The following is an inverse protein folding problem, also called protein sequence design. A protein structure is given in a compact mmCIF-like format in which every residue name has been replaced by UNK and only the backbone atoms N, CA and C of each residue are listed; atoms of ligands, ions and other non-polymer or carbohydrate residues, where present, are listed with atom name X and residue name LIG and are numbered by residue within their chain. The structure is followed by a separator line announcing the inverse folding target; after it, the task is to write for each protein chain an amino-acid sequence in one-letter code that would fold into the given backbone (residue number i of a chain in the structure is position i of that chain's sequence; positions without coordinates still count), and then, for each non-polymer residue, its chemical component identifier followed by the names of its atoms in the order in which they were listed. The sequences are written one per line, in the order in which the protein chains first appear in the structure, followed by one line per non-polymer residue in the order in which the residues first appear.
data_IF_693880429448
#
_entry.id   IF_693880429448
#
_cell.length_a   1.000
_cell.length_b   1.000
_cell.length_c   1.000
_cell.angle_alpha   90.00
_cell.angle_beta   90.00
_cell.angle_gamma   90.00
#
_symmetry.space_group_name_H-M   'P 1'
#
loop_
_entity.id
_entity.type
_entity.pdbx_description
1 polymer ?
#
# COMPACT_ATOMS: atom_id res chain seq x y z
N UNK A 1 33.59 23.48 36.70
CA UNK A 1 32.06 24.03 36.55
C UNK A 1 31.91 23.01 35.08
N UNK A 2 31.67 22.21 35.08
CA UNK A 2 32.06 21.04 33.47
C UNK A 2 30.23 21.30 33.03
N UNK A 3 30.37 22.26 31.96
CA UNK A 3 28.87 22.60 31.01
C UNK A 3 28.84 21.34 30.51
N UNK A 4 27.35 20.90 30.69
CA UNK A 4 26.63 19.36 29.52
C UNK A 4 26.77 20.04 28.33
N UNK A 5 26.58 18.98 27.13
CA UNK A 5 26.51 19.44 25.85
C UNK A 5 25.03 19.28 25.50
N UNK A 6 24.85 20.50 24.75
CA UNK A 6 23.47 20.71 23.76
C UNK A 6 23.13 19.48 23.79
N UNK A 7 21.51 19.70 24.10
CA UNK A 7 20.42 18.25 24.43
C UNK A 7 20.40 17.97 22.54
N UNK A 8 20.96 16.99 22.25
CA UNK A 8 20.58 16.15 20.72
C UNK A 8 19.34 15.96 20.31
N UNK A 9 18.27 16.11 21.50
CA UNK A 9 17.13 16.09 20.90
C UNK A 9 15.96 16.85 20.63
N UNK A 10 16.51 18.42 20.48
CA UNK A 10 16.09 19.54 19.72
C UNK A 10 16.56 19.66 18.29
N UNK A 11 17.54 19.16 17.40
CA UNK A 11 18.11 19.18 16.43
C UNK A 11 16.84 18.07 15.68
N UNK A 12 16.73 16.76 15.95
CA UNK A 12 15.81 16.00 15.08
C UNK A 12 14.29 16.66 15.00
N UNK A 13 13.83 17.67 15.42
CA UNK A 13 12.19 18.53 14.81
C UNK A 13 12.88 19.45 14.28
N UNK A 14 13.57 19.80 13.54
CA UNK A 14 13.91 20.78 13.07
C UNK A 14 14.31 20.14 11.25
N UNK A 15 14.12 18.87 10.96
CA UNK A 15 14.57 18.40 9.81
C UNK A 15 13.62 17.92 8.63
N UNK A 16 12.21 18.05 9.16
CA UNK A 16 11.41 17.40 8.04
C UNK A 16 9.94 19.04 8.02
N UNK A 17 10.57 19.22 6.75
CA UNK A 17 9.54 20.41 6.33
C UNK A 17 8.34 20.64 6.75
N UNK A 18 7.88 21.74 7.47
CA UNK A 18 6.19 21.87 7.27
C UNK A 18 5.69 21.06 7.10
N UNK A 19 4.29 20.26 6.91
CA UNK A 19 3.62 20.44 6.04
C UNK A 19 2.90 21.82 5.20
N UNK A 20 3.00 22.83 6.00
CA UNK A 20 2.61 24.25 5.42
C UNK A 20 3.36 24.35 4.31
N UNK A 21 5.05 24.56 4.51
CA UNK A 21 6.60 24.85 3.59
C UNK A 21 6.04 23.35 2.11
N UNK A 22 6.11 22.58 2.43
CA UNK A 22 5.80 21.34 1.55
C UNK A 22 4.13 22.31 -0.01
N UNK A 23 3.17 22.60 1.24
CA UNK A 23 2.07 23.02 0.28
C UNK A 23 2.42 24.17 -0.54
N UNK A 24 3.75 25.20 -0.48
CA UNK A 24 4.36 26.43 -1.21
C UNK A 24 4.47 26.03 -2.31
N UNK A 25 5.60 24.57 -2.20
CA UNK A 25 6.07 24.61 -3.43
C UNK A 25 5.38 24.09 -4.69
N UNK A 26 5.49 24.95 -5.47
CA UNK A 26 4.02 24.36 -6.67
C UNK A 26 4.84 23.43 -8.16
N UNK A 27 5.46 22.42 -7.73
CA UNK A 27 5.53 21.54 -8.22
C UNK A 27 4.42 20.43 -8.10
N UNK A 28 4.67 19.42 -8.61
CA UNK A 28 3.31 17.95 -8.57
C UNK A 28 2.72 18.48 -6.64
N UNK A 29 1.18 18.36 -6.76
CA UNK A 29 0.54 18.25 -5.51
C UNK A 29 1.61 17.61 -4.41
N UNK A 30 1.30 17.59 -2.86
CA UNK A 30 2.16 17.07 -2.20
C UNK A 30 0.70 16.09 -1.38
N UNK A 31 1.55 15.08 -0.62
CA UNK A 31 0.26 13.80 -0.35
C UNK A 31 0.85 14.20 1.20
N UNK A 32 -0.12 14.19 2.00
CA UNK A 32 0.07 14.21 3.17
C UNK A 32 -1.10 12.98 3.72
N UNK A 33 -0.23 11.97 4.42
CA UNK A 33 -1.45 10.62 5.19
C UNK A 33 -1.21 10.29 6.39
N UNK A 34 -2.52 10.25 6.84
CA UNK A 34 -3.00 10.12 8.22
C UNK A 34 -3.50 8.09 8.26
N UNK A 35 -1.80 7.40 8.94
CA UNK A 35 -2.26 6.08 8.80
C UNK A 35 -2.68 5.90 10.66
N UNK A 36 -3.52 5.05 10.83
CA UNK A 36 -3.80 4.36 11.62
C UNK A 36 -4.14 2.64 11.86
N UNK A 37 -3.88 2.26 13.03
CA UNK A 37 -4.07 0.49 12.93
C UNK A 37 -5.88 -0.05 12.82
N UNK A 38 -6.57 0.71 12.91
CA UNK A 38 -8.07 0.25 12.91
C UNK A 38 -9.17 1.60 12.47
N UNK A 39 -10.27 1.88 12.59
CA UNK A 39 -11.10 2.16 12.66
C UNK A 39 -11.50 3.14 13.98
N UNK A 40 -11.51 4.36 14.47
CA UNK A 40 -11.86 4.86 15.07
C UNK A 40 -10.53 5.46 15.73
N UNK A 41 -9.11 5.73 15.38
CA UNK A 41 -7.81 5.85 15.99
C UNK A 41 -8.08 7.66 15.24
N UNK A 42 -9.47 8.15 15.23
CA UNK A 42 -9.57 9.56 15.03
C UNK A 42 -8.71 10.20 13.54
N UNK A 43 -8.60 9.55 12.79
CA UNK A 43 -8.19 9.98 11.84
C UNK A 43 -8.54 11.27 10.68
N UNK A 44 -10.17 11.05 10.66
CA UNK A 44 -10.81 11.84 10.30
C UNK A 44 -11.08 12.74 10.84
N UNK A 45 -11.05 12.96 12.11
CA UNK A 45 -11.18 14.29 12.70
C UNK A 45 -9.87 14.84 12.74
N UNK A 46 -8.96 14.77 13.09
CA UNK A 46 -7.57 14.91 12.99
C UNK A 46 -7.29 15.61 11.52
N UNK A 47 -7.86 15.05 10.31
CA UNK A 47 -7.85 15.68 8.91
C UNK A 47 -8.49 16.80 9.16
N UNK A 48 -9.60 17.21 9.68
CA UNK A 48 -10.51 17.99 9.53
C UNK A 48 -10.27 18.94 10.79
N UNK A 49 -9.20 18.77 11.77
CA UNK A 49 -8.89 20.01 12.62
C UNK A 49 -7.67 20.70 12.02
N UNK A 50 -6.78 19.94 11.18
CA UNK A 50 -5.82 20.49 10.23
C UNK A 50 -6.34 21.31 9.14
N UNK A 51 -7.41 21.14 8.69
CA UNK A 51 -8.16 21.60 7.59
C UNK A 51 -8.39 23.19 7.99
N UNK A 52 -8.97 23.25 9.46
CA UNK A 52 -9.20 24.15 10.05
C UNK A 52 -8.36 25.31 10.65
N UNK A 53 -7.32 24.39 10.92
CA UNK A 53 -5.91 25.14 10.78
C UNK A 53 -5.01 25.70 9.83
N UNK A 54 -5.36 25.25 8.93
CA UNK A 54 -4.73 25.40 7.09
C UNK A 54 -5.41 26.88 7.10
N UNK A 55 -6.62 26.74 6.44
CA UNK A 55 -7.70 28.09 6.52
C UNK A 55 -7.45 29.20 7.04
N UNK A 56 -7.69 28.95 8.88
CA UNK A 56 -6.82 30.38 9.93
C UNK A 56 -5.87 30.44 9.29
N UNK A 57 -5.15 30.17 8.40
CA UNK A 57 -3.62 30.65 8.07
C UNK A 57 -3.85 30.64 6.52
N UNK A 58 -5.45 31.13 6.13
CA UNK A 58 -5.25 31.47 4.69
C UNK A 58 -4.90 31.14 3.64
N UNK A 59 -4.86 29.33 3.72
CA UNK A 59 -4.73 28.86 2.91
C UNK A 59 -6.39 28.14 2.66
N UNK A 60 -6.28 27.82 1.16
CA UNK A 60 -7.64 27.56 0.23
C UNK A 60 -7.81 26.08 0.56
N UNK A 61 -8.77 25.86 1.43
CA UNK A 61 -9.43 24.27 2.04
C UNK A 61 -9.86 24.15 1.69
N UNK A 62 -10.85 22.82 0.76
CA UNK A 62 -12.09 22.12 0.47
C UNK A 62 -12.01 20.97 1.27
N UNK A 63 -13.08 20.05 1.42
CA UNK A 63 -13.34 19.01 1.62
C UNK A 63 -13.77 18.03 0.24
N UNK A 64 -12.90 17.44 -0.10
CA UNK A 64 -13.12 16.65 -1.76
C UNK A 64 -14.21 15.49 -1.26
N UNK A 65 -13.80 14.79 -0.42
CA UNK A 65 -14.42 13.36 0.51
C UNK A 65 -14.46 13.42 1.83
N UNK A 66 -15.30 13.33 2.89
CA UNK A 66 -15.03 12.80 4.42
C UNK A 66 -16.22 12.20 4.32
N UNK A 67 -16.46 10.82 5.14
CA UNK A 67 -17.01 10.09 5.38
C UNK A 67 -17.38 10.27 6.93
N UNK A 68 -18.86 10.69 7.76
CA UNK A 68 -18.58 11.17 9.43
C UNK A 68 -19.24 9.47 9.55
N UNK A 69 -19.76 8.61 8.96
CA UNK A 69 -20.11 7.51 9.34
C UNK A 69 -21.17 7.74 10.30
N UNK A 70 -21.93 8.80 10.58
CA UNK A 70 -23.10 9.29 11.40
C UNK A 70 -22.33 9.59 13.03
N UNK A 71 -20.86 9.95 12.61
CA UNK A 71 -20.49 10.32 13.93
C UNK A 71 -20.92 11.91 14.53
N UNK A 72 -21.56 12.41 15.18
CA UNK A 72 -22.20 13.77 15.67
C UNK A 72 -20.58 14.59 16.07
N UNK A 73 -19.46 13.99 16.75
CA UNK A 73 -18.28 15.30 16.43
C UNK A 73 -17.43 15.11 15.46
N UNK A 74 -17.45 13.86 14.54
CA UNK A 74 -16.71 14.45 13.25
C UNK A 74 -17.67 15.13 12.36
N UNK A 75 -18.54 14.96 12.50
CA UNK A 75 -19.93 15.81 11.35
C UNK A 75 -19.89 17.30 12.00
N UNK A 76 -19.56 17.82 13.37
CA UNK A 76 -19.80 19.27 13.70
C UNK A 76 -18.42 19.75 13.31
N UNK A 77 -17.21 19.04 12.86
CA UNK A 77 -15.64 19.43 12.20
C UNK A 77 -15.95 19.78 11.07
N UNK A 78 -17.18 19.40 10.03
CA UNK A 78 -17.48 20.02 8.92
C UNK A 78 -18.12 21.36 8.27
N UNK A 79 -17.96 21.93 10.13
CA UNK A 79 -18.93 23.42 9.74
C UNK A 79 -17.81 24.49 9.52
N UNK A 80 -17.93 25.32 8.66
CA UNK A 80 -16.67 26.16 8.29
C UNK A 80 -16.13 25.60 7.30
N UNK A 81 -15.89 24.37 6.89
CA UNK A 81 -15.17 23.96 5.55
C UNK A 81 -16.09 24.03 4.21
N UNK A 82 -15.74 24.71 3.22
CA UNK A 82 -16.34 24.02 1.77
C UNK A 82 -16.18 22.88 1.34
N UNK A 83 -17.61 21.94 1.00
CA UNK A 83 -17.43 20.66 1.28
C UNK A 83 -17.70 20.61 -0.86
N UNK A 84 -17.22 20.30 -1.18
CA UNK A 84 -17.32 19.81 -2.77
C UNK A 84 -18.37 18.62 -2.57
N UNK A 85 -20.02 19.46 -3.60
CA UNK A 85 -20.95 18.02 -3.91
C UNK A 85 -20.33 16.73 -4.51
N UNK A 86 -21.28 15.60 -3.59
CA UNK A 86 -20.49 14.40 -4.26
C UNK A 86 -21.43 14.57 -5.08
N UNK A 87 -20.69 13.66 -6.69
CA UNK A 87 -21.00 13.21 -7.62
C UNK A 87 -22.17 11.83 -7.38
N UNK A 88 -23.58 11.57 -7.80
CA UNK A 88 -24.44 10.72 -8.06
C UNK A 88 -24.59 10.05 -8.88
N UNK A 89 -24.30 8.82 -8.73
CA UNK A 89 -24.16 7.53 -9.86
C UNK A 89 -25.12 6.40 -9.68
N UNK A 90 -26.21 6.37 -10.64
CA UNK A 90 -26.80 5.22 -10.51
C UNK A 90 -26.23 3.90 -11.10
N UNK A 91 -26.39 3.05 -9.68
CA UNK A 91 -25.98 1.50 -9.89
C UNK A 91 -27.05 0.67 -9.93
N UNK A 92 -27.32 0.05 -10.40
CA UNK A 92 -28.46 -1.33 -9.92
C UNK A 92 -29.88 -0.51 -9.51
N UNK A 93 -30.56 0.52 -9.46
CA UNK A 93 -31.36 1.21 -9.51
C UNK A 93 -31.20 1.31 -7.82
N UNK A 94 -29.99 1.81 -7.27
CA UNK A 94 -29.16 2.43 -6.50
C UNK A 94 -28.96 3.63 -6.71
N UNK A 95 -28.43 4.79 -6.07
CA UNK A 95 -27.97 6.11 -5.78
C UNK A 95 -27.31 6.05 -5.18
N UNK A 96 -25.86 5.99 -5.44
CA UNK A 96 -25.00 5.81 -4.74
C UNK A 96 -23.96 7.27 -4.79
N UNK A 97 -23.63 7.73 -3.59
CA UNK A 97 -22.49 9.01 -3.71
C UNK A 97 -21.20 8.55 -4.09
N UNK A 98 -20.50 9.32 -4.75
CA UNK A 98 -19.07 9.43 -4.75
C UNK A 98 -18.13 10.75 -4.60
N UNK A 99 -17.08 10.85 -4.21
CA UNK A 99 -16.03 12.37 -4.72
C UNK A 99 -16.42 12.13 -6.54
N UNK A 100 -16.82 13.86 -6.49
CA UNK A 100 -16.97 14.68 -7.85
C UNK A 100 -15.49 14.93 -7.89
N UNK A 101 -14.67 14.10 -8.42
CA UNK A 101 -13.18 14.73 -8.49
C UNK A 101 -13.19 15.83 -9.98
N UNK A 102 -13.72 15.59 -11.14
CA UNK A 102 -13.90 16.86 -11.47
C UNK A 102 -14.25 17.87 -11.40
N UNK A 103 -14.79 18.35 -10.19
CA UNK A 103 -15.49 19.04 -9.32
C UNK A 103 -14.15 19.32 -8.55
N UNK A 104 -13.68 18.63 -8.07
CA UNK A 104 -12.36 19.10 -7.40
C UNK A 104 -11.52 19.74 -8.02
N UNK A 105 -10.97 19.42 -9.54
CA UNK A 105 -10.09 19.69 -10.35
C UNK A 105 -10.44 21.39 -10.95
N UNK A 106 -11.61 21.14 -11.35
CA UNK A 106 -12.36 22.63 -11.37
C UNK A 106 -12.38 23.95 -10.37
N UNK A 107 -12.69 23.43 -9.47
CA UNK A 107 -12.67 24.16 -7.92
C UNK A 107 -11.14 24.43 -7.78
N UNK A 108 -9.91 23.35 -7.77
CA UNK A 108 -8.79 24.44 -8.25
C UNK A 108 -7.96 24.66 -7.01
N UNK A 109 -8.46 23.91 -5.85
CA UNK A 109 -8.05 24.43 -4.22
C UNK A 109 -6.85 24.00 -4.22
N UNK A 110 -6.03 24.79 -3.38
CA UNK A 110 -4.68 24.44 -2.49
C UNK A 110 -4.54 22.90 -1.73
N UNK A 111 -5.34 23.01 -1.06
CA UNK A 111 -5.51 21.78 -0.36
C UNK A 111 -6.92 20.96 -0.17
N UNK A 112 -6.98 19.28 -0.93
CA UNK A 112 -8.08 19.01 -0.75
C UNK A 112 -7.77 17.64 0.40
N UNK A 113 -9.05 17.29 1.00
CA UNK A 113 -9.53 16.28 2.33
C UNK A 113 -10.08 15.18 1.48
N UNK A 114 -9.62 13.82 1.43
CA UNK A 114 -9.57 13.09 0.71
C UNK A 114 -9.94 12.00 1.60
N UNK A 115 -10.72 11.16 2.25
CA UNK A 115 -10.73 10.45 3.28
C UNK A 115 -10.67 8.78 2.59
N UNK A 116 -10.97 8.09 3.55
CA UNK A 116 -11.00 6.70 2.47
C UNK A 116 -10.58 5.80 1.32
N UNK A 117 -8.64 6.11 1.67
CA UNK A 117 -7.67 5.73 0.39
C UNK A 117 -7.71 4.86 -0.30
N UNK A 118 -8.40 3.91 0.82
CA UNK A 118 -8.69 2.31 -0.15
C UNK A 118 -9.81 2.11 -0.48
N UNK A 119 -10.91 2.95 -0.70
CA UNK A 119 -12.37 2.61 -1.02
C UNK A 119 -12.57 2.35 -2.65
N UNK A 120 -13.05 1.29 -3.14
CA UNK A 120 -13.20 0.69 -4.09
C UNK A 120 -14.47 1.82 -5.32
N UNK A 121 -14.53 2.71 -6.21
CA UNK A 121 -15.61 3.72 -6.18
C UNK A 121 -16.10 2.54 -7.10
N UNK A 122 -17.93 3.46 -7.33
CA UNK A 122 -18.72 2.70 -7.88
C UNK A 122 -18.23 2.33 -9.18
N UNK A 123 -18.58 1.44 -9.71
CA UNK A 123 -18.71 0.70 -11.19
C UNK A 123 -19.28 1.73 -11.74
N UNK A 124 -18.39 2.44 -13.08
CA UNK A 124 -18.68 4.05 -14.08
C UNK A 124 -18.08 5.47 -13.29
N UNK A 125 -17.64 5.45 -12.27
CA UNK A 125 -16.78 6.15 -12.05
C UNK A 125 -15.59 6.26 -13.03
N UNK A 126 -14.88 7.47 -12.43
CA UNK A 126 -13.70 7.68 -13.59
C UNK A 126 -13.01 7.15 -13.21
N UNK A 127 -12.51 6.35 -12.02
CA UNK A 127 -11.16 5.67 -11.33
C UNK A 127 -12.04 4.43 -10.96
N UNK A 128 -11.45 3.10 -10.90
CA UNK A 128 -11.85 2.61 -9.88
C UNK A 128 -11.59 2.59 -8.54
N UNK A 129 -10.80 3.10 -8.24
CA UNK A 129 -10.17 3.45 -6.53
C UNK A 129 -9.87 4.36 -6.03
N UNK A 130 -10.15 5.22 -4.99
CA UNK A 130 -10.33 6.62 -4.58
C UNK A 130 -8.60 6.69 -4.64
N UNK A 131 -7.56 6.01 -4.50
CA UNK A 131 -6.38 6.45 -4.11
C UNK A 131 -6.09 6.59 -5.54
N UNK A 132 -6.66 6.76 -6.68
CA UNK A 132 -6.48 6.36 -8.08
C UNK A 132 -6.96 7.95 -8.47
N UNK A 133 -7.94 8.56 -7.76
CA UNK A 133 -8.38 10.00 -7.72
C UNK A 133 -7.19 10.57 -6.98
N UNK A 134 -6.98 10.17 -5.88
CA UNK A 134 -6.17 10.88 -5.19
C UNK A 134 -4.41 11.21 -6.23
N UNK A 135 -4.02 10.56 -6.86
CA UNK A 135 -3.34 10.43 -7.29
C UNK A 135 -3.14 11.61 -8.61
N UNK A 136 -4.76 11.13 -9.23
CA UNK A 136 -4.96 12.05 -10.29
C UNK A 136 -4.67 13.88 -10.11
N UNK A 137 -5.40 14.46 -8.97
CA UNK A 137 -5.61 14.84 -7.58
C UNK A 137 -4.37 15.72 -7.89
N UNK A 138 -3.68 14.95 -7.16
CA UNK A 138 -1.52 15.52 -7.09
C UNK A 138 -0.65 16.03 -8.26
N UNK A 139 -1.31 14.81 -9.73
CA UNK A 139 -0.70 15.65 -11.02
C UNK A 139 -1.14 16.58 -11.37
N UNK A 140 -2.67 17.13 -10.91
CA UNK A 140 -3.03 18.52 -11.09
C UNK A 140 -2.86 19.78 -10.91
N UNK A 141 -1.47 19.55 -9.48
CA UNK A 141 -0.78 20.31 -8.30
C UNK A 141 -2.05 20.87 -6.81
N UNK A 142 -3.07 19.90 -6.80
CA UNK A 142 -3.48 19.57 -5.75
C UNK A 142 -2.68 19.15 -5.00
N UNK A 143 -2.74 19.93 -3.32
CA UNK A 143 -2.18 19.03 -2.36
C UNK A 143 -3.48 18.37 -1.53
N UNK A 144 -2.97 16.96 -1.02
CA UNK A 144 -4.15 16.47 -0.25
C UNK A 144 -3.61 15.61 1.08
N UNK A 145 -4.44 15.99 1.57
CA UNK A 145 -4.65 15.18 2.83
C UNK A 145 -5.52 13.67 3.18
N UNK A 146 -5.36 12.79 3.37
CA UNK A 146 -5.72 11.28 2.96
C UNK A 146 -5.57 11.13 4.40
N UNK A 147 -6.64 9.52 4.67
CA UNK A 147 -6.32 8.90 5.79
C UNK A 147 -6.25 7.59 5.41
N UNK A 148 -5.95 6.28 5.59
CA UNK A 148 -5.75 5.11 5.56
C UNK A 148 -5.67 4.25 6.56
N UNK A 149 -6.22 3.02 7.12
CA UNK A 149 -5.80 1.80 8.33
C UNK A 149 -5.14 0.89 7.55
N UNK A 150 -3.68 0.58 8.66
CA UNK A 150 -2.93 -0.58 7.79
C UNK A 150 -3.37 -1.66 7.38
N UNK A 151 -4.60 -2.39 7.83
CA UNK A 151 -4.84 -3.65 7.40
C UNK A 151 -5.62 -3.08 5.94
N UNK A 152 -5.64 -2.11 5.21
CA UNK A 152 -5.70 -1.80 3.72
C UNK A 152 -4.53 -1.66 2.67
N UNK A 153 -3.43 -1.70 3.36
CA UNK A 153 -2.17 -1.91 2.43
C UNK A 153 -1.83 -3.52 1.78
N UNK A 154 -1.48 -2.77 0.80
CA UNK A 154 -1.84 -4.30 -0.11
C UNK A 154 -0.87 -5.77 0.03
N UNK A 155 0.23 -5.04 0.15
CA UNK A 155 1.49 -5.99 1.23
C UNK A 155 0.92 -6.45 2.49
N UNK A 156 0.45 -5.55 2.90
CA UNK A 156 0.01 -6.72 4.24
C UNK A 156 -1.22 -7.08 4.32
N UNK A 157 -2.18 -7.81 3.63
CA UNK A 157 -2.89 -8.49 2.83
C UNK A 157 -3.19 -9.72 3.24
N UNK A 158 -2.07 -10.31 3.30
CA UNK A 158 -1.68 -11.94 3.55
C UNK A 158 -1.48 -12.20 5.35
N UNK A 159 -0.96 -11.34 5.51
CA UNK A 159 -0.19 -11.06 7.24
C UNK A 159 -1.42 -10.59 7.64
N UNK A 160 -2.79 -9.67 7.26
CA UNK A 160 -4.02 -9.64 8.14
C UNK A 160 -4.79 -10.69 8.45
N UNK A 161 -5.12 -11.07 6.55
CA UNK A 161 -5.92 -12.12 6.62
C UNK A 161 -5.40 -13.51 7.44
N UNK A 162 -3.96 -13.60 7.90
CA UNK A 162 -3.70 -15.08 8.69
C UNK A 162 -3.61 -14.60 10.29
N UNK A 163 -3.23 -13.58 10.54
CA UNK A 163 -3.37 -12.94 12.01
C UNK A 163 -4.72 -12.49 12.40
N UNK A 164 -5.82 -12.06 11.87
CA UNK A 164 -7.21 -11.43 11.64
C UNK A 164 -8.27 -12.19 11.50
N UNK A 165 -8.11 -13.33 10.79
CA UNK A 165 -8.89 -14.31 10.05
C UNK A 165 -10.15 -13.89 8.93
N UNK A 166 -9.69 -12.61 8.64
CA UNK A 166 -10.55 -11.61 7.53
C UNK A 166 -10.19 -11.16 6.28
N UNK A 167 -10.47 -11.58 5.83
CA UNK A 167 -10.27 -10.94 3.99
C UNK A 167 -10.44 -9.63 3.74
N UNK A 168 -9.43 -8.55 3.80
CA UNK A 168 -9.34 -7.67 3.51
C UNK A 168 -9.60 -7.00 1.97
N UNK A 169 -11.22 -6.47 0.97
CA UNK A 169 -11.03 -6.91 -0.36
C UNK A 169 -10.64 -5.18 -0.55
N UNK A 170 -10.69 -4.52 0.11
CA UNK A 170 -10.46 -2.91 -0.26
C UNK A 170 -8.69 -2.68 0.35
N UNK A 171 -7.74 -2.32 -0.80
CA UNK A 171 -6.72 -1.97 -0.72
C UNK A 171 -5.80 -1.32 -1.23
N UNK A 172 -4.99 -0.69 -1.00
CA UNK A 172 -4.04 0.56 -1.31
C UNK A 172 -2.84 -0.42 -1.83
N UNK A 173 -2.28 -0.13 -2.95
CA UNK A 173 -0.93 -0.33 -2.98
C UNK A 173 0.13 0.47 -2.12
N UNK A 174 1.29 -0.33 -1.82
CA UNK A 174 2.13 0.02 -1.20
C UNK A 174 3.18 1.17 -1.04
N UNK A 175 3.27 1.66 -3.34
CA UNK A 175 3.94 2.55 -3.80
C UNK A 175 3.28 3.55 -3.53
N UNK A 176 1.78 3.66 -3.29
CA UNK A 176 1.07 5.12 -3.22
C UNK A 176 1.59 5.46 -1.72
N UNK A 177 1.34 4.77 -0.61
CA UNK A 177 1.70 5.06 0.90
C UNK A 177 3.72 5.81 0.58
N UNK A 178 4.58 4.95 0.10
CA UNK A 178 5.71 5.52 -0.35
C UNK A 178 5.98 6.81 -1.24
N UNK A 179 5.02 7.61 -1.36
CA UNK A 179 5.07 8.87 -2.61
C UNK A 179 3.86 9.70 -1.36
N UNK A 180 4.22 9.18 -0.19
CA UNK A 180 3.15 10.30 0.50
C UNK A 180 4.46 11.08 0.92
N UNK A 181 4.51 12.64 1.05
CA UNK A 181 5.40 13.86 1.27
C UNK A 181 5.19 13.61 2.83
N UNK A 182 4.27 13.04 3.75
CA UNK A 182 4.21 13.30 4.85
C UNK A 182 3.10 11.96 5.51
N UNK A 183 3.88 10.64 6.51
CA UNK A 183 2.99 10.18 7.00
C UNK A 183 2.96 10.67 8.42
N UNK A 184 1.47 10.37 8.89
CA UNK A 184 1.65 10.82 10.15
C UNK A 184 0.61 9.68 10.65
N UNK A 185 0.88 9.02 11.87
CA UNK A 185 0.65 7.44 12.75
C UNK A 185 -0.32 8.37 13.44
N UNK A 186 -1.65 7.74 13.67
CA UNK A 186 -2.42 8.57 14.84
C UNK A 186 -2.55 6.92 15.82
N UNK A 187 -1.71 7.03 16.46
CA UNK A 187 -1.37 6.06 17.36
C UNK A 187 -2.86 6.23 18.84
N UNK A 188 -3.25 4.84 19.42
CA UNK A 188 -4.35 5.16 20.38
C UNK A 188 -4.02 3.11 20.65
N UNK A 189 -4.46 3.35 22.46
CA UNK A 189 -4.01 1.57 22.72
C UNK A 189 -5.42 1.17 22.44
N UNK A 190 -5.87 -0.33 22.78
CA UNK A 190 -6.53 -1.60 22.21
C UNK A 190 -7.35 -1.05 23.09
N UNK A 191 -7.16 -1.05 24.52
CA UNK A 191 -8.02 -0.41 25.26
C UNK A 191 -9.24 0.73 25.14
N UNK A 192 -8.37 1.20 24.69
CA UNK A 192 -9.28 2.92 24.54
C UNK A 192 -9.78 2.76 23.72
N UNK A 193 -9.43 2.18 22.01
CA UNK A 193 -10.30 1.76 20.96
C UNK A 193 -11.27 0.89 21.30
N UNK A 194 -11.14 -0.24 22.20
CA UNK A 194 -12.60 -1.13 22.60
C UNK A 194 -13.30 -0.47 23.38
N UNK A 195 -13.28 0.79 23.80
CA UNK A 195 -13.64 1.48 24.69
C UNK A 195 -14.50 2.45 24.21
N UNK A 196 -14.11 3.50 23.58
CA UNK A 196 -14.41 4.18 21.95
C UNK A 196 -15.74 3.35 21.52
N UNK A 197 -15.06 1.81 20.97
CA UNK A 197 -16.34 1.07 20.43
C UNK A 197 -17.62 1.15 21.54
N UNK A 198 -17.60 0.44 22.44
CA UNK A 198 -18.69 0.70 23.76
C UNK A 198 -19.40 1.73 23.52
N UNK A 199 -18.72 2.85 23.63
CA UNK A 199 -19.33 4.24 23.70
C UNK A 199 -20.18 4.47 22.40
N UNK A 200 -20.09 3.34 21.27
CA UNK A 200 -20.89 3.83 19.89
C UNK A 200 -19.94 4.76 19.25
N UNK A 201 -18.96 5.00 19.70
CA UNK A 201 -18.02 6.25 18.75
C UNK A 201 -17.14 5.84 17.58
N UNK A 202 -17.55 4.73 17.42
CA UNK A 202 -16.89 3.78 16.26
C UNK A 202 -17.89 3.41 14.84
N UNK A 203 -18.93 2.44 15.96
CA UNK A 203 -19.86 1.69 15.04
C UNK A 203 -21.02 1.90 15.90
N UNK A 204 -22.46 1.95 15.02
CA UNK A 204 -23.93 2.27 15.69
C UNK A 204 -23.74 0.75 16.80
N UNK A 205 -24.82 0.86 17.64
CA UNK A 205 -25.14 -0.18 18.86
C UNK A 205 -25.28 -1.37 18.60
N UNK A 206 -25.82 -1.43 17.49
CA UNK A 206 -26.13 -2.86 16.52
C UNK A 206 -25.33 -3.85 16.03
N UNK A 207 -24.25 -3.29 16.08
CA UNK A 207 -22.64 -4.02 15.39
C UNK A 207 -21.72 -3.98 16.73
N UNK A 208 -21.85 -3.55 17.26
CA UNK A 208 -20.59 -3.03 18.94
C UNK A 208 -20.28 -4.58 19.53
N UNK A 209 -21.32 -5.55 19.55
CA UNK A 209 -20.92 -6.86 20.39
C UNK A 209 -20.39 -8.01 19.35
N UNK A 210 -20.85 -7.96 18.16
CA UNK A 210 -19.94 -8.98 16.85
C UNK A 210 -18.42 -7.89 16.71
N UNK A 211 -18.62 -6.57 16.16
CA UNK A 211 -16.69 -6.08 16.47
C UNK A 211 -16.03 -6.86 17.80
N UNK A 212 -16.56 -6.00 18.85
CA UNK A 212 -16.06 -6.81 20.20
C UNK A 212 -15.36 -8.19 20.21
N UNK A 213 -16.21 -9.14 19.41
CA UNK A 213 -16.09 -10.53 19.60
C UNK A 213 -15.18 -11.12 18.78
N UNK A 214 -15.47 -10.32 17.30
CA UNK A 214 -14.22 -10.91 16.46
C UNK A 214 -13.48 -9.62 15.62
N UNK A 215 -13.22 -8.74 15.49
CA UNK A 215 -12.37 -7.71 14.80
C UNK A 215 -11.45 -6.79 15.82
N UNK A 216 -12.32 -6.61 17.10
CA UNK A 216 -11.54 -5.62 17.97
C UNK A 216 -11.38 -5.72 19.00
N UNK A 217 -10.86 -7.52 19.41
CA UNK A 217 -9.68 -8.49 20.57
C UNK A 217 -8.84 -7.59 20.55
N UNK A 218 -8.05 -7.57 21.71
CA UNK A 218 -6.96 -7.41 21.82
C UNK A 218 -5.83 -7.51 21.12
N UNK A 219 -5.59 -9.15 20.85
CA UNK A 219 -4.92 -9.77 20.01
C UNK A 219 -4.48 -8.90 18.67
N UNK A 220 -5.54 -9.02 18.04
CA UNK A 220 -6.17 -8.27 16.62
C UNK A 220 -5.37 -6.84 16.48
N UNK A 221 -5.92 -5.92 17.74
CA UNK A 221 -5.46 -4.60 17.46
C UNK A 221 -4.35 -4.07 17.93
N UNK A 222 -3.80 -5.12 18.53
CA UNK A 222 -2.30 -5.00 19.51
C UNK A 222 -1.40 -5.27 17.52
N UNK A 223 -1.94 -6.75 16.53
CA UNK A 223 -1.09 -6.94 15.59
C UNK A 223 -1.40 -5.92 14.72
N UNK A 224 -2.40 -5.41 14.60
CA UNK A 224 -2.64 -4.10 13.47
C UNK A 224 -1.71 -2.59 14.17
N UNK A 225 -1.61 -2.34 15.10
CA UNK A 225 -0.71 -1.67 15.51
C UNK A 225 0.95 -1.51 15.69
N UNK A 226 1.71 -2.97 15.86
CA UNK A 226 2.57 -3.11 15.59
C UNK A 226 3.16 -3.06 13.93
N UNK A 227 1.79 -3.35 13.42
CA UNK A 227 2.29 -3.30 11.48
C UNK A 227 2.32 -1.66 11.31
N UNK A 228 1.28 -0.78 11.97
CA UNK A 228 0.65 0.70 11.67
C UNK A 228 2.33 1.23 12.41
N UNK A 229 2.68 0.98 13.11
CA UNK A 229 4.17 1.27 13.83
C UNK A 229 5.33 1.30 13.26
N UNK A 230 5.08 -0.06 12.58
CA UNK A 230 6.27 -0.75 11.24
C UNK A 230 6.23 0.28 9.81
N UNK A 231 5.04 0.01 9.43
CA UNK A 231 4.77 0.80 8.49
C UNK A 231 5.34 2.48 8.32
N UNK A 232 5.08 3.23 9.68
CA UNK A 232 5.64 4.68 10.11
C UNK A 232 6.81 4.90 9.64
N UNK A 233 7.72 3.53 10.32
CA UNK A 233 9.14 3.29 10.46
C UNK A 233 9.82 3.51 9.13
N UNK A 234 9.15 2.47 8.55
CA UNK A 234 9.60 2.52 7.06
C UNK A 234 9.62 3.31 6.19
N UNK A 235 8.59 4.60 6.68
CA UNK A 235 8.22 6.50 5.89
C UNK A 235 9.17 6.49 5.94
N UNK A 236 9.69 6.35 7.49
CA UNK A 236 10.90 7.96 7.86
C UNK A 236 11.73 7.35 7.13
N UNK A 237 12.35 6.12 7.38
CA UNK A 237 13.41 5.60 7.01
C UNK A 237 13.36 6.04 5.39
N UNK A 238 12.51 5.61 4.33
CA UNK A 238 12.94 6.57 3.08
C UNK A 238 12.73 7.78 2.95
N UNK A 239 12.31 8.74 3.39
CA UNK A 239 12.46 9.93 3.29
C UNK A 239 14.16 10.58 4.01
N UNK A 240 14.42 9.97 4.63
CA UNK A 240 15.74 10.27 5.14
C UNK A 240 16.68 9.96 4.20
N UNK A 241 16.41 8.80 3.48
CA UNK A 241 17.24 8.24 2.22
C UNK A 241 16.89 9.35 1.18
N UNK A 242 16.30 9.36 1.20
CA UNK A 242 15.83 10.72 -0.15
C UNK A 242 16.37 11.53 0.28
N UNK A 243 16.64 12.12 1.28
CA UNK A 243 16.84 13.46 1.47
C UNK A 243 18.72 13.80 1.54
N UNK A 244 19.24 12.58 2.15
CA UNK A 244 20.48 11.84 1.51
C UNK A 244 20.68 11.93 0.15
N UNK A 245 20.20 11.31 -0.79
CA UNK A 245 20.34 11.32 -2.13
C UNK A 245 20.24 12.06 -2.90
N UNK A 246 19.47 13.18 -1.97
CA UNK A 246 19.42 15.09 -2.88
C UNK A 246 20.68 15.69 -2.71
N UNK A 247 21.57 15.58 -1.45
CA UNK A 247 21.95 16.20 -0.74
C UNK A 247 23.60 15.91 -1.94
N UNK A 248 23.50 13.86 -1.98
CA UNK A 248 24.69 13.15 -2.56
C UNK A 248 24.96 13.67 -4.02
N UNK A 249 24.01 14.58 -4.65
CA UNK A 249 23.68 15.00 -6.08
C UNK A 249 24.25 15.59 -6.32
N UNK A 250 24.84 16.73 -5.23
CA UNK A 250 25.69 18.03 -5.38
C UNK A 250 27.30 17.13 -5.51
N UNK A 251 28.07 16.46 -5.05
CA UNK A 251 29.20 15.59 -4.91
C UNK A 251 29.11 14.02 -5.20
N UNK A 252 30.25 13.88 -6.22
CA UNK A 252 30.45 12.56 -6.04
C UNK A 252 30.55 11.18 -5.06
N UNK A 253 29.63 10.75 -5.41
CA UNK A 253 28.63 9.49 -4.48
C UNK A 253 29.42 8.31 -4.40
N UNK A 254 29.79 7.77 -3.51
CA UNK A 254 30.15 6.70 -2.97
C UNK A 254 29.21 5.54 -3.60
N UNK A 255 29.63 4.93 -4.71
CA UNK A 255 28.58 3.42 -4.88
C UNK A 255 27.85 2.82 -3.80
N UNK A 256 27.22 3.23 -3.41
CA UNK A 256 26.14 2.42 -2.11
C UNK A 256 25.96 1.36 -2.75
N UNK A 257 25.50 -0.10 -2.62
CA UNK A 257 25.68 -1.33 -3.40
C UNK A 257 23.84 -0.97 -3.18
N UNK A 258 22.92 -0.48 -4.04
CA UNK A 258 21.55 -0.64 -3.70
C UNK A 258 21.21 -2.13 -3.64
N UNK A 259 20.45 -2.53 -2.57
CA UNK A 259 20.29 -3.84 -2.87
C UNK A 259 18.50 -3.74 -3.80
N UNK A 260 18.83 -4.85 -4.69
CA UNK A 260 18.22 -4.62 -5.79
C UNK A 260 17.13 -5.58 -5.68
N UNK A 261 16.04 -6.18 -5.60
CA UNK A 261 14.70 -7.40 -5.71
C UNK A 261 14.11 -7.61 -6.88
N UNK A 262 14.68 -9.37 -7.26
CA UNK A 262 13.09 -9.67 -8.21
C UNK A 262 12.82 -10.29 -7.95
N UNK A 263 11.39 -10.35 -8.11
CA UNK A 263 10.56 -11.59 -7.64
C UNK A 263 10.15 -12.40 -9.61
N UNK A 264 10.46 -13.62 -9.27
CA UNK A 264 10.47 -14.59 -10.09
C UNK A 264 9.15 -15.48 -10.74
N UNK A 265 8.61 -14.64 -11.32
CA UNK A 265 6.88 -15.22 -11.76
C UNK A 265 7.00 -16.23 -12.80
N UNK A 266 6.38 -17.39 -12.62
CA UNK A 266 6.29 -19.03 -13.05
C UNK A 266 4.67 -18.65 -14.16
N UNK A 267 4.63 -19.18 -15.13
CA UNK A 267 3.55 -18.81 -15.69
C UNK A 267 2.24 -19.89 -14.89
N UNK A 268 2.48 -21.02 -14.67
CA UNK A 268 1.60 -21.61 -13.88
C UNK A 268 1.57 -21.40 -12.52
N UNK A 269 1.28 -20.29 -11.87
CA UNK A 269 1.18 -20.40 -10.57
C UNK A 269 -0.20 -19.29 -10.24
N UNK A 270 -1.31 -20.36 -9.35
CA UNK A 270 -1.97 -19.98 -8.93
C UNK A 270 -2.04 -19.09 -7.98
N UNK A 271 -0.24 -19.17 -7.28
CA UNK A 271 -0.26 -18.58 -5.81
C UNK A 271 0.81 -17.30 -5.82
N UNK A 272 1.39 -16.92 -7.00
CA UNK A 272 1.94 -15.87 -7.81
C UNK A 272 1.77 -14.72 -6.89
N UNK A 273 0.32 -14.64 -6.12
CA UNK A 273 -0.07 -13.51 -5.46
C UNK A 273 0.37 -12.97 -4.13
N UNK A 274 1.26 -14.23 -3.61
CA UNK A 274 1.75 -14.52 -2.18
C UNK A 274 2.90 -14.07 -2.27
N UNK A 275 3.84 -14.64 -3.13
CA UNK A 275 5.55 -14.18 -3.62
C UNK A 275 5.00 -12.71 -4.14
N UNK A 276 4.56 -12.02 -4.85
CA UNK A 276 4.26 -10.78 -5.33
C UNK A 276 4.25 -9.93 -4.55
N UNK A 277 3.00 -10.11 -3.10
CA UNK A 277 3.48 -9.24 -2.12
C UNK A 277 4.39 -9.18 -1.08
N UNK A 278 4.94 -10.52 -0.86
CA UNK A 278 6.01 -10.83 0.02
C UNK A 278 7.48 -10.05 -0.80
N UNK A 279 7.48 -10.24 -2.02
CA UNK A 279 8.29 -9.11 -2.96
C UNK A 279 8.09 -7.74 -2.42
N UNK A 280 6.92 -7.16 -2.75
CA UNK A 280 6.89 -6.07 -2.73
C UNK A 280 6.92 -4.97 -0.93
N UNK A 281 6.74 -6.02 0.20
CA UNK A 281 7.07 -5.86 1.50
C UNK A 281 8.53 -5.99 1.14
N UNK A 282 9.36 -6.57 0.83
CA UNK A 282 11.16 -6.84 1.27
C UNK A 282 11.44 -5.26 0.32
N UNK A 283 10.91 -5.11 -0.80
CA UNK A 283 11.36 -4.03 -1.50
C UNK A 283 11.42 -2.76 -0.66
N UNK A 284 9.99 -2.90 -0.35
CA UNK A 284 9.41 -1.37 0.72
C UNK A 284 10.46 -1.47 1.60
N UNK A 285 11.16 -2.42 2.49
CA UNK A 285 11.87 -2.51 3.43
C UNK A 285 12.82 -2.01 2.76
N UNK A 286 13.48 -2.69 1.96
CA UNK A 286 14.61 -2.22 1.82
C UNK A 286 15.16 -0.99 1.20
N UNK A 287 13.87 0.29 0.75
CA UNK A 287 13.56 1.15 0.13
C UNK A 287 14.28 1.05 -1.76
N UNK A 288 13.52 0.37 -2.17
CA UNK A 288 14.37 -0.09 -3.31
C UNK A 288 13.51 -0.46 -4.61
N UNK A 289 13.71 -0.16 -5.78
CA UNK A 289 12.79 -0.67 -6.51
C UNK A 289 12.86 -2.30 -7.15
N UNK A 290 11.98 -3.03 -7.46
CA UNK A 290 11.71 -4.87 -8.01
C UNK A 290 11.73 -4.65 -8.64
N UNK A 291 11.99 -5.89 -9.68
CA UNK A 291 11.24 -6.74 -10.49
C UNK A 291 10.62 -7.64 -10.46
N UNK A 292 9.53 -7.48 -11.24
CA UNK A 292 8.80 -8.71 -11.62
C UNK A 292 9.02 -9.50 -12.61
N UNK A 293 10.15 -10.43 -12.79
CA UNK A 293 10.72 -10.94 -14.39
C UNK A 293 9.48 -12.76 -14.29
N UNK A 294 9.37 -12.28 -15.54
CA UNK A 294 8.78 -13.85 -16.15
C UNK A 294 9.54 -13.87 -17.42
N UNK A 295 10.08 -15.22 -17.23
CA UNK A 295 10.83 -16.29 -18.56
C UNK A 295 9.73 -16.99 -19.07
N UNK A 296 9.13 -16.65 -20.17
CA UNK A 296 8.76 -17.24 -21.66
C UNK A 296 10.07 -18.05 -22.18
N UNK A 297 9.17 -19.64 -21.77
CA UNK A 297 10.19 -20.55 -22.64
C UNK A 297 9.58 -21.23 -24.00
N UNK A 298 9.91 -21.63 -24.87
CA UNK A 298 9.58 -22.15 -26.28
C UNK A 298 8.02 -22.81 -26.16
N UNK A 299 8.02 -23.49 -25.03
CA UNK A 299 6.60 -24.45 -24.95
C UNK A 299 5.16 -23.58 -24.53
N UNK A 300 5.97 -22.56 -23.81
CA UNK A 300 4.44 -21.25 -23.40
C UNK A 300 4.37 -20.05 -23.74
N UNK A 301 4.99 -20.22 -25.30
CA UNK A 301 4.21 -19.43 -26.36
C UNK A 301 2.87 -18.62 -26.32
N UNK A 302 2.17 -17.52 -26.72
CA UNK A 302 0.81 -17.60 -27.12
C UNK A 302 -0.13 -18.48 -27.94
N UNK A 303 0.64 -19.20 -28.62
CA UNK A 303 0.47 -20.21 -29.87
C UNK A 303 0.66 -21.78 -29.31
N UNK A 304 0.50 -21.85 -27.82
CA UNK A 304 0.75 -22.90 -27.05
C UNK A 304 0.22 -23.19 -25.71
N UNK A 305 0.52 -21.95 -25.25
CA UNK A 305 -0.42 -22.25 -24.08
C UNK A 305 -1.73 -22.19 -23.54
N UNK A 306 -2.25 -23.12 -22.33
CA UNK A 306 -4.04 -23.10 -22.40
C UNK A 306 -3.84 -21.61 -21.83
N UNK A 307 -5.49 -20.85 -22.33
CA UNK A 307 -6.10 -20.02 -22.08
C UNK A 307 -5.92 -18.86 -20.81
N UNK A 308 -6.74 -20.24 -20.15
CA UNK A 308 -6.53 -19.98 -18.70
C UNK A 308 -5.60 -19.96 -18.03
N UNK A 309 -4.45 -20.18 -18.19
CA UNK A 309 -2.93 -20.22 -17.78
C UNK A 309 -2.80 -18.50 -18.19
N UNK A 310 -2.92 -18.46 -19.35
CA UNK A 310 -2.29 -16.83 -20.09
C UNK A 310 -3.34 -16.12 -19.30
N UNK A 311 -4.54 -16.47 -18.95
CA UNK A 311 -5.23 -15.11 -18.25
C UNK A 311 -4.90 -15.29 -17.31
N UNK A 312 -4.80 -16.04 -16.02
CA UNK A 312 -3.83 -16.04 -14.79
C UNK A 312 -2.51 -15.29 -14.98
N UNK A 313 -1.58 -15.61 -16.03
CA UNK A 313 0.01 -14.65 -15.97
C UNK A 313 -0.39 -13.36 -16.42
N UNK A 314 -1.62 -12.87 -16.84
CA UNK A 314 -1.81 -11.78 -17.38
C UNK A 314 -2.22 -10.46 -15.86
N UNK A 315 -3.24 -11.18 -15.44
CA UNK A 315 -3.72 -10.75 -14.16
C UNK A 315 -2.81 -10.41 -13.05
N UNK A 316 -1.47 -11.79 -12.93
CA UNK A 316 -0.31 -11.76 -12.16
C UNK A 316 1.11 -10.85 -12.29
N UNK A 317 0.65 -10.39 -13.89
CA UNK A 317 1.57 -8.90 -14.37
C UNK A 317 1.21 -8.01 -13.81
N UNK A 318 -0.34 -7.81 -14.24
CA UNK A 318 -1.25 -6.56 -13.75
C UNK A 318 -1.31 -6.22 -12.21
N UNK A 319 -1.05 -7.47 -11.58
CA UNK A 319 -1.28 -7.15 -10.11
C UNK A 319 0.37 -6.39 -9.35
N UNK A 320 1.33 -7.40 -10.02
CA UNK A 320 2.97 -6.91 -10.10
C UNK A 320 2.71 -5.69 -10.20
N UNK A 321 2.56 -4.84 -11.36
CA UNK A 321 2.28 -3.60 -11.53
C UNK A 321 1.25 -2.76 -10.45
N UNK A 322 0.60 -3.11 -10.06
CA UNK A 322 0.12 -2.43 -8.71
C UNK A 322 0.85 -2.13 -7.97
N UNK A 323 1.56 -3.12 -7.64
CA UNK A 323 2.57 -3.81 -6.18
C UNK A 323 3.94 -2.33 -6.60
N UNK A 324 3.93 -1.88 -7.83
CA UNK A 324 4.74 -1.28 -7.93
C UNK A 324 5.92 -1.81 -8.54
N UNK A 325 6.06 -2.82 -9.15
CA UNK A 325 6.64 -3.88 -9.40
C UNK A 325 7.65 -3.00 -11.14
N UNK A 326 8.67 -3.31 -11.60
CA UNK A 326 9.02 -3.29 -12.85
C UNK A 326 8.98 -4.39 -13.16
N UNK A 327 7.84 -4.67 -14.39
CA UNK A 327 7.77 -5.71 -14.93
C UNK A 327 8.43 -6.55 -16.12
N UNK A 328 9.58 -7.15 -16.36
CA UNK A 328 10.44 -7.77 -17.58
C UNK A 328 9.99 -9.31 -18.07
N UNK A 329 9.94 -9.11 -19.56
CA UNK A 329 9.81 -10.57 -20.25
C UNK A 329 11.13 -10.57 -20.63
N UNK A 330 11.58 -11.90 -20.52
CA UNK A 330 12.28 -12.44 -20.67
C UNK A 330 12.18 -13.58 -22.09
N UNK A 331 12.28 -13.97 -23.03
CA UNK A 331 12.46 -15.07 -24.05
C UNK A 331 13.44 -15.93 -23.67
N UNK A 332 13.85 -17.37 -23.47
CA UNK A 332 14.79 -18.18 -23.27
C UNK A 332 14.93 -19.44 -22.71
N UNK A 333 15.13 -20.55 -23.89
CA UNK A 333 14.71 -21.67 -23.18
C UNK A 333 15.44 -22.53 -21.78
N UNK A 334 16.62 -21.53 -21.30
CA UNK A 334 17.41 -22.13 -20.13
C UNK A 334 16.28 -20.59 -19.23
N UNK A 335 15.61 -20.82 -18.34
CA UNK A 335 15.03 -20.06 -16.85
C UNK A 335 16.15 -19.31 -16.28
N UNK A 336 16.89 -20.65 -15.63
CA UNK A 336 17.90 -20.10 -14.58
C UNK A 336 18.81 -19.06 -15.21
N UNK A 337 19.34 -19.67 -16.39
CA UNK A 337 20.69 -18.65 -17.02
C UNK A 337 20.15 -17.32 -17.38
N UNK A 338 18.87 -17.56 -17.65
CA UNK A 338 17.86 -16.31 -17.91
C UNK A 338 17.91 -15.40 -16.69
N UNK A 339 17.42 -15.22 -15.90
CA UNK A 339 17.34 -14.67 -14.83
C UNK A 339 18.55 -14.35 -13.99
N UNK A 340 19.48 -15.18 -13.80
CA UNK A 340 21.24 -15.11 -13.32
C UNK A 340 21.97 -14.00 -14.28
N UNK A 341 21.83 -13.64 -15.71
CA UNK A 341 21.55 -12.67 -16.17
C UNK A 341 21.28 -11.33 -16.19
N UNK A 342 20.16 -11.17 -16.13
CA UNK A 342 19.29 -10.53 -15.40
C UNK A 342 19.30 -9.51 -14.35
N UNK A 343 19.53 -10.68 -13.46
CA UNK A 343 20.47 -10.47 -11.95
C UNK A 343 21.54 -8.96 -12.24
N UNK A 344 22.53 -10.03 -13.10
CA UNK A 344 24.03 -9.55 -12.92
C UNK A 344 23.57 -8.30 -13.65
N UNK A 345 23.27 -8.48 -15.12
CA UNK A 345 22.70 -6.46 -15.97
C UNK A 345 22.01 -5.78 -15.11
N UNK A 346 21.31 -5.95 -14.35
CA UNK A 346 20.44 -4.71 -13.24
C UNK A 346 20.58 -4.62 -12.28
N UNK A 347 22.49 -5.69 -11.58
CA UNK A 347 22.54 -5.38 -10.00
C UNK A 347 21.70 -5.67 -9.47
N UNK A 348 20.61 -6.96 -9.84
CA UNK A 348 19.97 -7.26 -8.36
C UNK A 348 20.94 -8.32 -7.45
N UNK A 349 20.53 -8.47 -5.94
CA UNK A 349 21.16 -8.51 -5.04
C UNK A 349 20.68 -9.81 -4.35
N UNK A 350 18.95 -9.36 -4.84
CA UNK A 350 17.94 -10.70 -3.91
C UNK A 350 17.19 -10.95 -5.24
N UNK A 351 17.00 -12.39 -5.53
CA UNK A 351 15.43 -13.11 -6.06
C UNK A 351 14.68 -13.58 -5.19
N UNK A 352 13.22 -13.71 -5.39
CA UNK A 352 12.44 -14.30 -4.74
C UNK A 352 11.55 -15.09 -5.57
N UNK A 353 11.78 -16.54 -5.15
CA UNK A 353 11.20 -17.35 -6.12
C UNK A 353 10.41 -18.22 -5.25
N UNK A 354 9.03 -18.79 -6.04
CA UNK A 354 8.21 -19.93 -5.56
C UNK A 354 9.01 -21.22 -5.41
N UNK A 355 8.29 -22.00 -4.53
CA UNK A 355 8.48 -22.94 -4.16
C UNK A 355 8.15 -24.13 -5.46
N UNK A 356 8.56 -24.48 -5.87
CA UNK A 356 8.58 -25.73 -6.93
C UNK A 356 8.33 -26.75 -7.01
N UNK A 357 6.53 -26.86 -7.62
CA UNK A 357 6.06 -28.90 -7.46
C UNK A 357 6.06 -29.54 -8.07
N UNK A 358 7.28 -29.14 -9.05
CA UNK A 358 7.80 -30.33 -10.05
C UNK A 358 8.03 -31.57 -9.59
N UNK A 359 7.68 -32.49 -9.98
CA UNK A 359 8.36 -33.97 -9.72
C UNK A 359 9.66 -34.51 -8.85
N UNK A 360 9.95 -35.03 -8.29
CA UNK A 360 11.49 -35.14 -7.63
C UNK A 360 12.32 -35.66 -9.38
N UNK A 361 11.81 -36.45 -9.55
CA UNK A 361 12.18 -36.80 -10.81
C UNK A 361 12.49 -35.70 -12.08
N UNK A 362 12.41 -34.50 -12.11
CA UNK A 362 12.09 -33.37 -12.80
C UNK A 362 13.38 -33.13 -12.33
N UNK A 363 13.36 -32.52 -11.18
CA UNK A 363 14.74 -32.27 -10.24
C UNK A 363 15.92 -32.47 -10.88
N UNK A 364 15.94 -33.73 -11.23
CA UNK A 364 17.18 -34.94 -10.90
C UNK A 364 17.67 -35.04 -12.43
N UNK A 365 16.60 -34.39 -13.28
CA UNK A 365 17.05 -34.14 -14.42
C UNK A 365 17.48 -32.95 -15.01
N UNK A 366 17.08 -31.96 -15.00
CA UNK A 366 17.28 -30.59 -15.16
C UNK A 366 17.76 -29.40 -14.19
N UNK A 367 17.65 -30.42 -13.25
CA UNK A 367 18.05 -29.12 -11.74
C UNK A 367 16.98 -28.21 -11.02
N UNK A 368 17.07 -27.72 -10.06
CA UNK A 368 16.03 -26.61 -9.43
C UNK A 368 16.85 -25.05 -10.11
N UNK A 369 15.82 -24.91 -10.38
CA UNK A 369 16.23 -22.96 -10.98
C UNK A 369 17.21 -22.51 -9.83
N UNK A 370 16.52 -23.01 -8.67
CA UNK A 370 17.28 -22.34 -7.42
C UNK A 370 18.55 -22.78 -7.29
N UNK A 371 18.47 -24.34 -7.22
CA UNK A 371 19.91 -24.33 -7.06
C UNK A 371 20.80 -24.14 -7.96
N UNK A 372 20.40 -23.84 -9.52
CA UNK A 372 21.19 -23.05 -10.76
C UNK A 372 21.59 -21.89 -10.15
N UNK A 373 20.59 -20.82 -9.71
CA UNK A 373 20.33 -19.36 -9.17
C UNK A 373 21.83 -19.04 -8.16
N UNK A 374 21.97 -20.02 -7.21
CA UNK A 374 22.71 -20.17 -6.47
C UNK A 374 24.00 -20.79 -6.94
N UNK A 375 24.16 -21.58 -7.47
CA UNK A 375 25.23 -22.11 -8.32
C UNK A 375 25.62 -21.37 -9.23
N UNK A 376 25.12 -20.20 -9.39
CA UNK A 376 25.77 -18.95 -10.65
C UNK A 376 26.92 -17.71 -10.12
N UNK A 377 27.07 -18.14 -8.64
CA UNK A 377 28.21 -17.38 -7.89
C UNK A 377 28.57 -15.67 -8.14
N UNK A 378 27.37 -15.22 -8.52
CA UNK A 378 26.71 -14.03 -8.88
C UNK A 378 26.41 -13.11 -7.95
N UNK A 379 26.65 -13.13 -6.52
CA UNK A 379 26.40 -12.29 -5.66
C UNK A 379 25.01 -12.14 -5.09
N UNK A 380 24.12 -12.83 -5.55
CA UNK A 380 22.73 -13.22 -5.48
C UNK A 380 22.18 -13.82 -4.48
N UNK A 381 21.77 -13.88 -3.39
CA UNK A 381 20.60 -14.47 -2.42
C UNK A 381 19.78 -14.34 -3.04
N UNK A 382 19.01 -16.20 -2.61
CA UNK A 382 17.82 -16.90 -3.29
C UNK A 382 17.11 -17.01 -1.81
N UNK A 383 15.90 -16.09 -1.83
CA UNK A 383 14.32 -16.61 -1.04
C UNK A 383 13.81 -17.16 -1.70
N UNK A 384 13.42 -18.36 -1.08
CA UNK A 384 12.66 -19.31 -1.34
C UNK A 384 11.28 -19.22 -0.95
N UNK A 385 10.07 -18.93 -0.86
CA UNK A 385 9.04 -18.96 -0.66
C UNK A 385 8.15 -20.16 -0.59
N UNK A 386 7.87 -20.79 0.85
CA UNK A 386 7.25 -21.84 1.31
C UNK A 386 6.02 -22.11 0.21
N UNK A 387 5.48 -23.49 -0.09
CA UNK A 387 3.86 -23.64 -0.22
C UNK A 387 2.77 -23.40 0.85
N UNK A 388 3.73 -23.58 2.17
CA UNK A 388 2.96 -24.25 3.47
C UNK A 388 2.74 -22.41 3.73
N UNK A 389 3.34 -21.22 3.37
CA UNK A 389 2.93 -19.99 3.64
C UNK A 389 1.67 -19.59 2.76
N UNK A 390 1.01 -20.43 1.48
CA UNK A 390 0.08 -20.14 0.86
C UNK A 390 -1.13 -20.45 1.18
N UNK A 391 -2.01 -20.08 2.01
CA UNK A 391 -3.35 -20.62 2.04
C UNK A 391 -3.80 -21.06 1.28
N UNK A 392 -4.62 -21.91 1.51
CA UNK A 392 -5.53 -23.18 0.91
C UNK A 392 -6.45 -21.87 0.10
N UNK A 393 -6.95 -21.88 -1.26
CA UNK A 393 -7.46 -20.83 -2.34
C UNK A 393 -8.64 -21.92 -2.57
N UNK A 394 -8.88 -23.33 -1.61
CA UNK A 394 -10.40 -23.61 -1.60
C UNK A 394 -11.39 -22.91 -1.27
N UNK A 395 -11.27 -21.52 -0.58
CA UNK A 395 -12.55 -20.63 -0.60
C UNK A 395 -13.36 -19.74 -1.34
N UNK A 396 -12.59 -19.89 -2.65
CA UNK A 396 -13.13 -19.50 -3.82
C UNK A 396 -14.04 -19.94 -4.55
N UNK A 397 -14.60 -21.21 -4.32
CA UNK A 397 -16.00 -21.71 -4.75
C UNK A 397 -17.40 -22.18 -3.83
N UNK A 398 -17.34 -22.23 -2.44
CA UNK A 398 -18.12 -22.04 -1.81
C UNK A 398 -18.60 -20.73 -0.98
N UNK A 399 -19.00 -19.59 -1.56
CA UNK A 399 -20.20 -18.81 -0.88
C UNK A 399 -20.25 -17.97 -1.87
N UNK A 400 -20.97 -18.38 -2.70
CA UNK A 400 -22.19 -17.34 -3.79
C UNK A 400 -23.21 -16.94 -2.24
N UNK A 401 -23.51 -16.64 -1.21
CA UNK A 401 -24.65 -15.66 -0.66
C UNK A 401 -23.74 -15.24 0.53
N UNK A 402 -24.09 -14.16 0.86
CA UNK A 402 -24.27 -13.70 2.07
C UNK A 402 -22.54 -13.02 2.60
N UNK A 403 -22.89 -11.20 2.98
CA UNK A 403 -22.17 -10.59 3.58
C UNK A 403 -22.13 -9.06 2.58
N UNK A 404 -22.77 -8.45 2.02
CA UNK A 404 -22.39 -7.23 1.55
C UNK A 404 -22.94 -6.42 3.41
N UNK A 405 -21.72 -6.41 3.75
CA UNK A 405 -22.07 -4.83 4.93
C UNK A 405 -20.84 -5.14 6.34
N UNK A 406 -19.67 -4.51 5.81
CA UNK A 406 -18.73 -4.22 6.42
C UNK A 406 -17.82 -2.51 5.71
N UNK A 407 -18.93 -2.15 5.45
CA UNK A 407 -18.28 -0.32 5.42
C UNK A 407 -19.12 0.10 6.68
#
# INVERSE_FOLDING_TARGET
MTTLPPDRRADARALEPSFLELVRQRERGKLKLYVGSAAGTGKTYRMLQEAHDLKRRGIDVVVGFVETHGRAETAAQLQDLEVVPRQKIEYRSVVLEEMDVDAVIVRRPQVALVDELAHTNVPSSRNGKRWQDVMLLLDEGINIISAVNVQHLESLNDVVERALGVTVRETVPDWVVAQADQVVNLDISAEDLRQRLREGKIYRQDKIEAALANFFTDENLTTLRELALREVANSVDRSREEIVRREERGGASPVKTVDRVMACLSSDSSRSRVLLRKASRIAGRLNTDWYCVYVQIPDERADRIDSAVQRRLVENIQFAQSLGADVVKLDAADVAGALAHFARERGVTLAIVGETRRSRWFRLRHGSVVDRLQAARSGLDVLVVSSAEWGDDRLGRETRSEVSTWT
#
